data_IF_036465321477
#
_entry.id   IF_036465321477
#
_cell.length_a   1.000
_cell.length_b   1.000
_cell.length_c   1.000
_cell.angle_alpha   90.00
_cell.angle_beta   90.00
_cell.angle_gamma   90.00
#
_symmetry.space_group_name_H-M   'P 1'
#
loop_
_entity.id
_entity.type
_entity.pdbx_description
1 polymer ?
#
# COMPACT_ATOMS: atom_id res chain seq x y z
N UNK A 1 -11.25 11.33 -10.37
CA UNK A 1 -11.29 10.97 -10.62
C UNK A 1 -10.99 9.98 -11.50
N UNK A 2 -12.41 10.05 -11.86
CA UNK A 2 -13.20 9.20 -13.16
C UNK A 2 -13.23 9.71 -14.81
N UNK A 3 -12.53 11.37 -14.83
CA UNK A 3 -12.14 11.77 -16.00
C UNK A 3 -10.79 11.58 -16.26
N UNK A 4 -10.06 10.94 -15.31
CA UNK A 4 -8.47 10.14 -15.22
C UNK A 4 -8.62 9.10 -16.53
N UNK A 5 -9.81 8.18 -15.44
CA UNK A 5 -9.83 6.78 -16.03
C UNK A 5 -10.30 6.86 -17.89
N UNK A 6 -11.48 8.40 -18.08
CA UNK A 6 -11.94 8.30 -19.58
C UNK A 6 -10.74 8.52 -20.35
N UNK A 7 -10.13 9.86 -20.09
CA UNK A 7 -9.09 10.35 -20.45
C UNK A 7 -7.61 9.24 -20.85
N UNK A 8 -7.25 8.03 -20.00
CA UNK A 8 -6.51 7.18 -20.31
C UNK A 8 -7.07 6.17 -21.59
N UNK A 9 -8.18 6.07 -21.42
CA UNK A 9 -8.96 4.96 -21.96
C UNK A 9 -9.32 5.30 -23.29
N UNK A 10 -9.12 6.65 -23.72
CA UNK A 10 -9.20 7.22 -25.19
C UNK A 10 -7.54 7.51 -25.88
N UNK A 11 -7.09 7.67 -24.89
CA UNK A 11 -5.53 7.46 -25.42
C UNK A 11 -5.04 5.99 -26.14
N UNK A 12 -5.37 5.18 -24.99
CA UNK A 12 -5.82 4.04 -24.93
C UNK A 12 -5.96 3.08 -26.48
N UNK A 13 -7.46 3.82 -27.09
CA UNK A 13 -8.24 3.80 -27.93
C UNK A 13 -7.36 3.99 -29.36
N UNK A 14 -6.80 4.99 -29.01
CA UNK A 14 -6.04 5.82 -30.31
C UNK A 14 -4.66 5.17 -30.35
N UNK A 15 -4.33 4.87 -29.34
CA UNK A 15 -2.67 4.09 -29.57
C UNK A 15 -3.52 2.42 -29.64
N UNK A 16 -4.46 1.72 -30.27
CA UNK A 16 -4.60 0.56 -30.39
C UNK A 16 -4.08 -0.29 -29.57
N UNK A 17 -4.30 -0.48 -28.08
CA UNK A 17 -3.66 -1.30 -27.42
C UNK A 17 -4.65 -1.70 -26.08
N UNK A 18 -5.70 -0.68 -26.25
CA UNK A 18 -7.00 -1.53 -25.53
C UNK A 18 -8.18 -0.28 -25.76
N UNK A 19 -9.45 -0.99 -25.62
CA UNK A 19 -10.56 -0.12 -25.40
C UNK A 19 -11.23 0.50 -24.61
N UNK A 20 -11.81 1.19 -23.85
CA UNK A 20 -13.03 1.40 -22.78
C UNK A 20 -13.73 0.27 -22.15
N UNK A 21 -14.41 -0.53 -23.30
CA UNK A 21 -15.05 -1.66 -23.42
C UNK A 21 -14.11 -2.77 -21.96
N UNK A 22 -12.79 -2.93 -22.75
CA UNK A 22 -11.85 -3.59 -22.33
C UNK A 22 -11.90 -3.48 -20.83
N UNK A 23 -11.59 -2.54 -20.50
CA UNK A 23 -11.17 -1.54 -18.92
C UNK A 23 -12.22 -1.94 -18.13
N UNK A 24 -14.16 -1.72 -18.30
CA UNK A 24 -15.03 -2.33 -17.68
C UNK A 24 -14.92 -3.65 -17.63
N UNK A 25 -14.66 -4.29 -18.87
CA UNK A 25 -14.41 -6.52 -18.40
C UNK A 25 -13.51 -6.48 -17.60
N UNK A 26 -12.58 -5.97 -18.02
CA UNK A 26 -11.30 -6.18 -16.53
C UNK A 26 -11.55 -5.67 -15.93
N UNK A 27 -12.35 -4.48 -15.18
CA UNK A 27 -13.14 -4.60 -13.69
C UNK A 27 -13.48 -5.39 -13.39
N UNK A 28 -15.12 -5.99 -14.37
CA UNK A 28 -15.96 -6.73 -13.55
C UNK A 28 -15.47 -7.68 -13.19
N UNK A 29 -14.52 -8.49 -14.42
CA UNK A 29 -13.99 -9.92 -14.19
C UNK A 29 -13.01 -10.43 -12.79
N UNK A 30 -12.28 -9.28 -12.91
CA UNK A 30 -11.54 -9.07 -11.12
C UNK A 30 -12.28 -9.02 -10.46
N UNK A 31 -13.22 -8.06 -9.65
CA UNK A 31 -14.28 -8.16 -9.27
C UNK A 31 -15.02 -9.34 -8.34
N UNK A 32 -15.16 -9.63 -9.88
CA UNK A 32 -15.95 -11.37 -9.70
C UNK A 32 -14.83 -12.47 -9.08
N UNK A 33 -14.12 -12.43 -9.58
CA UNK A 33 -12.85 -13.25 -9.38
C UNK A 33 -11.90 -13.22 -8.12
N UNK A 34 -12.56 -11.64 -7.29
CA UNK A 34 -11.75 -11.84 -5.66
C UNK A 34 -12.63 -11.30 -5.19
N UNK A 35 -14.07 -11.34 -5.38
CA UNK A 35 -15.34 -11.57 -4.54
C UNK A 35 -15.84 -12.99 -4.72
N UNK A 36 -15.59 -13.95 -4.17
CA UNK A 36 -16.21 -15.45 -4.54
C UNK A 36 -17.36 -15.84 -3.67
N UNK A 37 -17.31 -14.74 -2.18
CA UNK A 37 -18.53 -14.66 -1.32
C UNK A 37 -19.47 -13.52 -1.52
N UNK A 38 -19.74 -12.83 -2.62
CA UNK A 38 -20.23 -12.68 -3.23
C UNK A 38 -20.91 -12.49 -4.99
N UNK A 39 -20.15 -12.98 -5.35
CA UNK A 39 -20.43 -13.63 -7.21
C UNK A 39 -20.41 -15.04 -6.76
N UNK A 40 -20.07 -15.85 -5.77
CA UNK A 40 -19.78 -17.26 -5.59
C UNK A 40 -20.35 -18.12 -4.98
N UNK A 41 -19.79 -19.51 -4.78
CA UNK A 41 -20.86 -20.09 -3.36
C UNK A 41 -19.41 -19.98 -2.59
N UNK A 42 -18.20 -19.93 -2.47
CA UNK A 42 -17.68 -19.87 -1.55
C UNK A 42 -17.95 -19.19 -0.07
N UNK A 43 -18.18 -19.36 0.85
CA UNK A 43 -19.14 -18.66 1.87
C UNK A 43 -16.92 -18.15 2.70
N UNK A 44 -17.15 -17.05 3.04
CA UNK A 44 -16.24 -16.36 3.91
C UNK A 44 -16.78 -16.01 4.69
N UNK A 45 -16.37 -15.77 6.31
CA UNK A 45 -17.45 -15.56 7.51
C UNK A 45 -17.14 -14.38 7.95
N UNK A 46 -16.12 -13.87 8.07
CA UNK A 46 -14.86 -12.67 8.40
C UNK A 46 -13.92 -12.00 7.36
N UNK A 47 -14.25 -10.36 7.82
CA UNK A 47 -13.43 -9.63 6.88
C UNK A 47 -11.91 -10.18 6.81
N UNK A 48 -11.25 -10.74 8.02
CA UNK A 48 -10.15 -10.93 7.79
C UNK A 48 -9.70 -11.81 6.82
N UNK A 49 -11.02 -13.21 6.83
CA UNK A 49 -10.56 -14.33 5.27
C UNK A 49 -10.81 -13.84 4.26
N UNK A 50 -11.87 -12.72 4.29
CA UNK A 50 -11.99 -12.08 2.81
C UNK A 50 -10.76 -11.25 2.41
N UNK A 51 -10.09 -10.36 3.25
CA UNK A 51 -8.93 -9.85 3.41
C UNK A 51 -7.70 -10.45 2.38
N UNK A 52 -7.26 -11.66 3.89
CA UNK A 52 -6.40 -12.76 2.81
C UNK A 52 -6.62 -13.53 1.82
N UNK A 53 -7.79 -13.90 1.54
CA UNK A 53 -7.69 -13.97 -0.19
C UNK A 53 -7.40 -13.42 -0.88
N UNK A 54 -8.35 -12.22 -0.86
CA UNK A 54 -8.20 -11.20 -1.93
C UNK A 54 -6.70 -10.49 -1.88
N UNK A 55 -5.67 -10.79 -0.76
CA UNK A 55 -4.06 -10.53 -1.13
C UNK A 55 -3.30 -11.65 -1.95
N UNK A 56 -4.01 -13.12 -1.69
CA UNK A 56 -3.04 -14.04 -2.00
C UNK A 56 -3.52 -13.84 -3.57
N UNK A 57 -4.88 -14.11 -3.74
CA UNK A 57 -4.79 -14.04 -5.52
C UNK A 57 -4.37 -12.72 -6.02
N UNK A 58 -4.38 -11.47 -5.34
CA UNK A 58 -3.61 -10.45 -5.97
C UNK A 58 -1.49 -10.81 -5.87
N UNK A 59 -1.17 -11.58 -5.24
CA UNK A 59 -0.13 -11.99 -4.82
C UNK A 59 0.22 -12.97 -6.51
N UNK A 60 -0.59 -14.04 -6.51
CA UNK A 60 -0.81 -14.88 -7.19
C UNK A 60 -0.85 -14.56 -9.06
N UNK A 61 -1.38 -13.85 -9.48
CA UNK A 61 -0.92 -12.79 -10.15
C UNK A 61 0.30 -11.87 -10.90
N UNK A 62 0.78 -11.88 -9.86
CA UNK A 62 1.87 -10.74 -10.17
C UNK A 62 3.58 -11.82 -10.65
N UNK A 63 3.43 -12.79 -10.46
CA UNK A 63 4.57 -13.83 -10.25
C UNK A 63 5.60 -13.23 -9.45
N UNK A 64 6.88 -14.32 -9.43
CA UNK A 64 8.10 -13.77 -8.52
C UNK A 64 8.55 -12.46 -8.59
N UNK A 65 7.89 -11.60 -7.36
CA UNK A 65 9.18 -10.43 -7.73
C UNK A 65 9.48 -9.71 -6.51
N UNK A 66 10.99 -8.97 -6.29
CA UNK A 66 11.70 -9.20 -4.94
C UNK A 66 10.76 -7.62 -4.34
N UNK A 67 10.82 -8.01 -3.16
CA UNK A 67 10.52 -7.06 -2.14
C UNK A 67 10.18 -5.06 -2.46
N UNK A 68 11.46 -5.23 -2.87
CA UNK A 68 11.85 -3.60 -3.86
C UNK A 68 11.33 -3.49 -4.87
N UNK A 69 10.27 -4.37 -5.87
CA UNK A 69 10.21 -4.04 -7.00
C UNK A 69 8.82 -3.96 -6.59
N UNK A 70 8.34 -4.36 -5.32
CA UNK A 70 6.43 -4.70 -5.07
C UNK A 70 6.10 -3.30 -4.49
N UNK A 71 6.98 -2.43 -4.37
CA UNK A 71 6.91 -1.24 -3.96
C UNK A 71 7.28 -0.09 -4.78
N UNK A 72 6.40 0.93 -5.26
CA UNK A 72 6.29 2.24 -6.06
C UNK A 72 7.59 2.92 -5.43
N UNK A 73 8.99 3.14 -6.61
CA UNK A 73 9.50 4.37 -6.14
C UNK A 73 9.15 5.52 -6.24
N UNK A 74 7.77 6.01 -6.58
CA UNK A 74 7.24 7.00 -6.24
C UNK A 74 6.65 7.30 -5.27
N UNK A 75 6.53 6.60 -4.11
CA UNK A 75 5.92 6.52 -2.76
C UNK A 75 6.77 7.65 -2.24
N UNK A 76 6.36 8.48 -1.31
CA UNK A 76 7.16 9.35 -0.16
C UNK A 76 7.97 8.17 0.65
N UNK A 77 9.19 8.66 1.32
CA UNK A 77 9.95 7.88 1.94
C UNK A 77 9.56 7.40 3.14
N UNK A 78 8.73 7.84 3.87
CA UNK A 78 8.20 7.35 4.85
C UNK A 78 6.80 6.64 4.51
N UNK A 79 6.27 6.37 3.82
CA UNK A 79 5.69 5.52 3.29
C UNK A 79 6.11 4.33 2.46
N UNK A 80 7.27 4.87 2.31
CA UNK A 80 7.69 3.57 0.87
C UNK A 80 8.19 2.68 1.64
N UNK A 81 9.50 3.60 2.88
CA UNK A 81 10.08 2.26 4.01
C UNK A 81 9.07 1.78 4.73
N UNK A 82 7.86 1.92 4.93
CA UNK A 82 6.86 1.50 5.57
C UNK A 82 6.19 0.06 4.77
N UNK A 83 6.09 0.29 3.40
CA UNK A 83 5.68 -1.23 2.95
C UNK A 83 6.66 -1.94 2.92
N UNK A 84 8.44 -1.33 2.65
CA UNK A 84 9.27 -2.57 2.47
C UNK A 84 9.66 -2.74 4.07
N UNK A 85 9.13 -2.07 5.41
CA UNK A 85 9.55 -2.85 6.36
C UNK A 85 8.22 -3.84 6.57
N UNK A 86 7.35 -3.98 6.07
CA UNK A 86 5.90 -4.60 6.27
C UNK A 86 6.21 -5.88 5.25
N UNK A 87 6.84 -5.73 4.06
CA UNK A 87 7.09 -6.94 2.87
C UNK A 87 8.08 -7.85 3.54
N UNK A 88 9.13 -7.28 4.10
CA UNK A 88 10.35 -7.71 4.43
C UNK A 88 10.49 -8.03 6.01
N UNK A 89 9.26 -7.89 6.48
CA UNK A 89 9.08 -8.16 8.29
C UNK A 89 9.84 -7.95 9.37
N UNK A 90 10.27 -6.69 8.80
CA UNK A 90 11.37 -6.43 9.62
C UNK A 90 10.82 -5.87 11.12
N UNK A 91 11.51 -6.34 12.48
CA UNK A 91 11.23 -6.05 13.49
C UNK A 91 11.65 -4.37 13.30
N UNK A 92 11.00 -3.20 14.64
CA UNK A 92 11.46 -2.52 15.46
C UNK A 92 12.17 -2.09 16.04
N UNK A 93 13.43 -1.90 16.64
CA UNK A 93 14.07 -2.21 18.38
C UNK A 93 14.09 -0.57 18.84
N UNK A 94 12.75 -0.46 19.90
CA UNK A 94 13.16 1.18 20.52
C UNK A 94 14.23 1.24 20.97
N UNK A 95 15.30 0.59 21.41
CA UNK A 95 16.59 0.87 22.23
C UNK A 95 17.16 0.87 21.12
N UNK A 96 17.27 0.06 20.04
CA UNK A 96 18.05 0.94 18.71
C UNK A 96 17.81 2.17 18.58
N UNK A 97 16.75 2.91 18.49
CA UNK A 97 16.10 3.89 17.93
C UNK A 97 16.63 4.90 19.00
N UNK A 98 16.28 4.95 20.00
CA UNK A 98 17.03 5.33 21.37
C UNK A 98 18.74 5.67 21.23
N UNK A 99 19.33 4.97 20.81
CA UNK A 99 21.00 4.53 21.24
C UNK A 99 21.06 5.41 19.69
N UNK A 100 20.49 4.97 18.57
CA UNK A 100 20.64 6.04 17.67
C UNK A 100 20.69 7.92 17.84
N UNK A 101 19.68 8.06 18.16
CA UNK A 101 19.64 9.25 18.70
C UNK A 101 20.65 9.69 19.89
N UNK A 102 20.85 9.08 20.28
CA UNK A 102 22.12 9.21 21.55
C UNK A 102 23.12 9.52 20.48
N UNK A 103 23.74 8.71 19.85
CA UNK A 103 24.58 8.98 19.02
C UNK A 103 24.93 9.77 17.82
N UNK A 104 23.80 10.64 17.97
CA UNK A 104 23.22 11.59 16.74
C UNK A 104 23.35 10.65 15.45
N UNK A 105 23.15 10.20 15.09
CA UNK A 105 22.41 8.83 14.17
C UNK A 105 21.16 8.81 13.93
N UNK A 106 21.02 10.07 13.32
CA UNK A 106 19.40 10.76 12.91
C UNK A 106 18.38 9.58 11.89
N UNK A 107 19.41 8.84 10.83
CA UNK A 107 19.06 8.07 9.86
C UNK A 107 19.20 6.42 10.48
N UNK A 108 19.64 6.17 11.59
CA UNK A 108 19.31 4.88 11.94
C UNK A 108 18.34 5.13 12.77
N UNK A 109 18.47 6.07 13.61
CA UNK A 109 16.60 6.01 14.35
C UNK A 109 15.46 6.48 13.71
N UNK A 110 15.61 7.18 12.62
CA UNK A 110 14.56 7.21 11.52
C UNK A 110 14.20 6.11 11.46
N UNK A 111 14.86 5.36 11.01
CA UNK A 111 14.67 3.84 10.04
C UNK A 111 13.81 2.88 11.28
N UNK A 112 14.29 3.13 12.01
CA UNK A 112 14.23 2.03 13.20
C UNK A 112 12.97 2.60 14.47
N UNK A 113 12.11 3.79 14.10
CA UNK A 113 10.81 4.46 13.98
C UNK A 113 9.61 4.11 12.68
N UNK A 114 10.29 4.09 11.84
CA UNK A 114 9.53 3.23 10.88
C UNK A 114 8.76 2.08 10.77
N UNK A 115 10.49 1.02 11.27
CA UNK A 115 9.94 -0.20 11.05
C UNK A 115 8.99 -0.76 12.74
N UNK A 116 9.12 0.04 14.06
CA UNK A 116 7.95 0.32 15.12
C UNK A 116 6.31 0.63 14.15
N UNK A 117 6.36 1.45 13.10
CA UNK A 117 4.87 1.93 12.61
C UNK A 117 4.63 0.85 11.92
N UNK A 118 6.11 0.36 11.27
CA UNK A 118 5.04 -1.51 10.49
C UNK A 118 4.93 -2.75 11.26
N UNK A 119 5.32 -2.47 12.46
CA UNK A 119 4.72 -3.35 13.72
C UNK A 119 3.38 -3.20 13.84
N UNK A 120 2.70 -2.03 14.22
CA UNK A 120 1.15 -1.28 14.71
C UNK A 120 0.87 -1.82 13.30
N UNK A 121 0.97 -1.67 12.33
CA UNK A 121 0.05 -1.46 10.71
C UNK A 121 0.12 -0.31 10.82
N UNK A 122 0.35 0.93 11.32
CA UNK A 122 0.33 2.38 11.21
C UNK A 122 1.17 3.05 10.07
N UNK A 123 0.42 3.42 8.99
CA UNK A 123 1.44 4.00 8.35
C UNK A 123 2.08 5.62 8.72
N UNK A 124 3.40 5.55 9.10
CA UNK A 124 3.90 6.94 9.41
C UNK A 124 3.42 7.71 8.55
N UNK A 125 3.61 7.99 7.13
CA UNK A 125 3.27 9.38 6.52
C UNK A 125 1.82 9.71 6.50
N UNK A 126 1.28 9.10 6.45
CA UNK A 126 -0.72 9.32 7.18
C UNK A 126 -0.32 10.21 8.87
N UNK A 127 0.46 9.59 9.58
CA UNK A 127 0.32 9.95 10.76
C UNK A 127 1.01 11.28 11.19
N UNK A 128 2.19 11.40 9.89
CA UNK A 128 2.90 12.83 10.66
C UNK A 128 2.09 13.94 9.56
N UNK A 129 1.52 13.77 8.76
CA UNK A 129 0.86 14.52 7.70
C UNK A 129 -0.43 15.28 8.99
N UNK A 130 -1.16 13.94 9.83
CA UNK A 130 -2.29 14.61 10.57
C UNK A 130 -1.80 15.35 11.62
N UNK A 131 -0.19 14.84 12.21
CA UNK A 131 -0.24 16.03 13.52
C UNK A 131 0.40 17.56 13.07
N UNK A 132 0.78 17.43 11.75
CA UNK A 132 1.24 18.91 10.98
C UNK A 132 0.10 19.40 10.42
N UNK A 133 -1.02 18.71 10.27
CA UNK A 133 -2.51 19.39 9.88
C UNK A 133 -3.04 19.61 11.58
N UNK A 134 -2.53 18.90 12.67
CA UNK A 134 -3.32 19.22 13.83
C UNK A 134 -2.50 21.17 14.18
N UNK A 135 -1.41 20.87 13.70
CA UNK A 135 -0.46 22.02 14.49
C UNK A 135 -1.13 23.24 13.85
N UNK A 136 -0.77 23.23 12.33
CA UNK A 136 -1.62 24.41 11.45
C UNK A 136 -2.89 24.83 11.89
N UNK A 137 -3.81 24.27 12.53
CA UNK A 137 -5.32 24.28 13.32
C UNK A 137 -5.19 24.99 14.19
N UNK A 138 -3.99 24.57 15.12
CA UNK A 138 -3.91 24.81 16.71
C UNK A 138 -3.09 26.89 16.38
N UNK A 139 -2.98 26.84 15.40
CA UNK A 139 -2.02 28.46 15.19
C UNK A 139 -3.52 29.39 15.72
N UNK A 140 -3.30 30.71 16.84
CA UNK A 140 -4.00 31.75 17.21
C UNK A 140 -4.46 32.56 16.29
#
# INVERSE_FOLDING_TARGET
VLLQVAFHSVIGEEEGTFSYADVERAIVDKLIERHPHVFGDRELHTAEEVLANWEKQKEEKRGPQTPCEKVPGSLPALARGYELARKLELAGDRDAAVRALAAGDLEAALWEVVKLFAERKENPEVALRERLSELCSNEP
#
